data_IF_260330634046
#
_entry.id   IF_260330634046
#
_cell.length_a   1.000
_cell.length_b   1.000
_cell.length_c   1.000
_cell.angle_alpha   90.00
_cell.angle_beta   90.00
_cell.angle_gamma   90.00
#
_symmetry.space_group_name_H-M   'P 1'
#
loop_
_entity.id
_entity.type
_entity.pdbx_description
1 polymer ?
#
# COMPACT_ATOMS: atom_id res chain seq x y z
N UNK A 1 47.60 -27.15 -23.51
CA UNK A 1 47.40 -26.50 -22.33
C UNK A 1 46.76 -25.49 -22.29
N UNK A 2 46.84 -24.72 -22.80
CA UNK A 2 46.14 -22.76 -23.05
C UNK A 2 44.75 -23.08 -23.47
N UNK A 3 44.87 -24.23 -24.78
CA UNK A 3 43.42 -24.36 -25.31
C UNK A 3 42.21 -24.59 -24.41
N UNK A 4 43.07 -25.64 -23.27
CA UNK A 4 41.83 -26.32 -22.83
C UNK A 4 41.13 -25.01 -21.61
N UNK A 5 42.46 -24.21 -20.69
CA UNK A 5 42.14 -23.37 -20.02
C UNK A 5 41.44 -22.27 -20.96
N UNK A 6 41.25 -21.97 -21.72
CA UNK A 6 40.81 -20.86 -22.46
C UNK A 6 39.00 -21.68 -22.87
N UNK A 7 38.78 -22.97 -23.10
CA UNK A 7 37.75 -23.32 -23.42
C UNK A 7 36.57 -23.41 -21.96
N UNK A 8 37.43 -23.62 -20.99
CA UNK A 8 36.70 -23.71 -19.76
C UNK A 8 36.57 -22.54 -18.99
N UNK A 9 37.47 -21.52 -19.55
CA UNK A 9 36.66 -19.77 -19.51
C UNK A 9 35.67 -19.29 -20.26
N UNK A 10 35.57 -19.78 -21.09
CA UNK A 10 34.16 -19.34 -22.31
C UNK A 10 33.26 -20.06 -21.59
N UNK A 11 32.76 -21.28 -20.87
CA UNK A 11 32.09 -22.46 -20.41
C UNK A 11 31.61 -21.31 -18.87
N UNK A 12 32.56 -20.76 -18.26
CA UNK A 12 32.09 -19.98 -17.17
C UNK A 12 31.63 -18.72 -17.47
N UNK A 13 31.60 -18.36 -18.56
CA UNK A 13 31.23 -16.73 -19.29
C UNK A 13 29.65 -17.52 -19.22
N UNK A 14 29.35 -18.40 -20.06
CA UNK A 14 27.90 -19.07 -20.09
C UNK A 14 27.67 -19.43 -18.84
N UNK A 15 27.66 -19.07 -17.88
CA UNK A 15 26.70 -19.79 -16.65
C UNK A 15 26.05 -18.77 -16.54
N UNK A 16 24.58 -19.13 -16.65
CA UNK A 16 23.53 -18.52 -16.18
C UNK A 16 23.03 -17.88 -14.55
N UNK A 17 23.07 -17.16 -14.20
CA UNK A 17 22.87 -16.37 -12.96
C UNK A 17 22.02 -16.35 -12.28
N UNK A 18 22.02 -16.70 -10.70
CA UNK A 18 20.47 -16.85 -10.15
C UNK A 18 19.38 -15.80 -10.70
N UNK A 19 18.04 -16.18 -11.60
CA UNK A 19 16.94 -14.91 -11.29
C UNK A 19 17.13 -14.41 -10.64
N UNK A 20 15.96 -13.27 -10.37
CA UNK A 20 15.30 -12.19 -9.60
C UNK A 20 14.04 -12.58 -9.75
N UNK A 21 13.03 -12.24 -8.50
CA UNK A 21 11.50 -12.47 -8.65
C UNK A 21 11.10 -11.28 -8.24
N UNK A 22 10.31 -10.40 -8.67
CA UNK A 22 9.36 -9.39 -8.22
C UNK A 22 8.14 -9.45 -8.87
N UNK A 23 7.43 -9.44 -7.56
CA UNK A 23 5.79 -9.61 -7.50
C UNK A 23 5.36 -8.23 -7.25
N UNK A 24 4.09 -8.05 -8.33
CA UNK A 24 3.36 -6.90 -8.64
C UNK A 24 1.67 -7.32 -8.53
N UNK A 25 1.35 -6.51 -7.58
CA UNK A 25 -0.17 -7.03 -7.38
C UNK A 25 -1.28 -5.61 -7.90
N UNK A 26 -2.04 -6.16 -8.81
CA UNK A 26 -2.87 -5.59 -9.75
C UNK A 26 -4.16 -4.50 -8.43
N UNK A 27 -3.81 -3.25 -9.38
CA UNK A 27 -5.07 -2.76 -8.38
C UNK A 27 -6.29 -3.47 -8.66
N UNK A 28 -7.55 -3.62 -7.21
CA UNK A 28 -8.47 -4.10 -7.57
C UNK A 28 -9.73 -3.39 -8.34
N UNK A 29 -10.03 -3.84 -9.90
CA UNK A 29 -11.18 -2.83 -10.31
C UNK A 29 -12.33 -4.00 -9.95
N UNK A 30 -13.46 -2.59 -10.09
CA UNK A 30 -14.87 -3.42 -9.91
C UNK A 30 -14.91 -4.77 -10.47
N UNK A 31 -14.89 -5.43 -11.80
CA UNK A 31 -14.63 -6.59 -12.35
C UNK A 31 -13.90 -7.79 -11.70
N UNK A 32 -12.70 -7.62 -10.61
CA UNK A 32 -12.63 -8.60 -10.25
C UNK A 32 -13.11 -9.85 -9.23
N UNK A 33 -13.04 -10.88 -9.61
CA UNK A 33 -13.87 -12.26 -8.21
C UNK A 33 -13.50 -11.81 -6.83
N UNK A 34 -14.98 -11.81 -6.33
CA UNK A 34 -14.43 -11.43 -4.53
C UNK A 34 -13.58 -12.74 -4.33
N UNK A 35 -12.54 -11.62 -3.66
CA UNK A 35 -11.43 -12.93 -2.81
C UNK A 35 -10.25 -13.24 -3.53
N UNK A 36 -10.68 -13.35 -5.34
CA UNK A 36 -9.12 -13.17 -5.59
C UNK A 36 -8.45 -12.14 -5.89
N UNK A 37 -7.14 -12.50 -5.69
CA UNK A 37 -5.71 -11.49 -6.07
C UNK A 37 -5.16 -11.51 -7.50
N UNK A 38 -5.27 -11.16 -8.54
CA UNK A 38 -4.06 -10.82 -9.79
C UNK A 38 -2.98 -10.34 -9.74
N UNK A 39 -1.58 -10.80 -9.89
CA UNK A 39 -0.78 -10.84 -9.26
C UNK A 39 0.18 -10.91 -10.53
N UNK A 40 1.25 -10.23 -11.01
CA UNK A 40 2.11 -10.44 -11.99
C UNK A 40 3.21 -10.49 -11.74
N UNK A 41 3.94 -11.90 -11.73
CA UNK A 41 5.57 -11.75 -11.40
C UNK A 41 6.23 -11.94 -12.84
N UNK A 42 7.53 -11.12 -12.36
CA UNK A 42 8.13 -10.72 -12.99
C UNK A 42 9.36 -11.33 -12.75
N UNK A 43 10.38 -12.02 -13.85
CA UNK A 43 11.74 -12.47 -13.51
C UNK A 43 12.53 -11.84 -14.20
N UNK A 44 13.98 -11.55 -14.09
CA UNK A 44 15.09 -11.37 -14.65
C UNK A 44 16.50 -11.82 -14.49
N UNK A 45 17.40 -11.89 -15.14
CA UNK A 45 18.72 -12.40 -14.68
C UNK A 45 19.26 -11.17 -15.11
N UNK A 46 20.53 -11.35 -14.14
CA UNK A 46 21.84 -10.11 -14.41
C UNK A 46 22.96 -10.33 -15.44
N UNK A 47 23.33 -9.23 -16.11
CA UNK A 47 24.37 -9.65 -16.98
C UNK A 47 23.76 -10.66 -18.40
N UNK A 48 22.54 -10.87 -18.40
CA UNK A 48 22.34 -11.56 -19.74
C UNK A 48 21.38 -11.65 -20.55
N UNK A 49 21.39 -11.54 -21.51
CA UNK A 49 20.25 -11.27 -22.38
C UNK A 49 19.79 -12.58 -23.12
N UNK A 50 20.67 -13.39 -23.98
CA UNK A 50 20.25 -14.65 -24.29
C UNK A 50 19.97 -15.66 -23.77
N UNK A 51 19.12 -15.74 -22.91
CA UNK A 51 18.62 -16.59 -22.10
C UNK A 51 17.30 -17.37 -22.72
N UNK A 52 16.45 -18.04 -22.28
CA UNK A 52 15.50 -18.88 -22.26
C UNK A 52 14.48 -18.72 -20.73
N UNK A 53 13.60 -18.06 -20.81
CA UNK A 53 12.11 -17.86 -19.53
C UNK A 53 11.45 -18.92 -19.57
N UNK A 54 11.19 -19.50 -18.06
CA UNK A 54 9.61 -20.48 -18.12
C UNK A 54 9.36 -20.42 -16.97
N UNK A 55 8.39 -20.23 -16.58
CA UNK A 55 7.10 -20.47 -15.38
C UNK A 55 7.22 -22.08 -14.91
N UNK A 56 7.67 -22.35 -13.68
CA UNK A 56 6.64 -23.86 -13.44
C UNK A 56 6.11 -23.49 -12.26
N UNK A 57 4.53 -23.71 -11.81
CA UNK A 57 3.81 -23.74 -10.62
C UNK A 57 4.34 -25.30 -9.87
N UNK A 58 4.77 -25.08 -8.47
CA UNK A 58 4.49 -26.00 -7.54
C UNK A 58 3.52 -26.31 -7.21
N UNK A 59 2.63 -27.32 -7.45
CA UNK A 59 1.70 -27.98 -6.77
C UNK A 59 1.37 -28.47 -5.40
N UNK A 60 0.78 -28.52 -5.12
CA UNK A 60 0.54 -29.72 -3.48
C UNK A 60 0.31 -30.97 -3.94
N UNK A 61 1.24 -31.56 -3.80
CA UNK A 61 1.15 -33.53 -4.02
C UNK A 61 -0.21 -33.51 -3.42
N UNK A 62 -1.61 -33.37 -4.03
CA UNK A 62 -2.71 -34.49 -3.99
C UNK A 62 -2.59 -35.57 -4.79
N UNK A 63 -2.78 -36.72 -4.18
CA UNK A 63 -2.56 -37.93 -4.97
C UNK A 63 -3.13 -38.56 -6.29
N UNK A 64 -2.22 -37.97 -7.18
CA UNK A 64 -3.07 -37.58 -8.67
C UNK A 64 -2.14 -37.27 -9.28
N UNK A 65 -1.17 -37.45 -9.54
CA UNK A 65 -0.03 -37.01 -10.87
C UNK A 65 -0.58 -36.10 -11.99
N UNK A 66 -0.53 -34.96 -11.39
CA UNK A 66 -0.85 -33.83 -12.92
C UNK A 66 0.50 -33.24 -12.55
N UNK A 67 1.22 -33.14 -14.23
CA UNK A 67 2.12 -32.20 -14.12
C UNK A 67 2.55 -30.86 -13.68
N UNK A 68 3.71 -30.96 -12.94
CA UNK A 68 3.74 -29.20 -12.44
C UNK A 68 3.62 -28.29 -14.27
N UNK A 69 2.35 -27.03 -14.06
CA UNK A 69 2.20 -26.55 -14.97
C UNK A 69 3.32 -25.98 -15.32
N UNK A 70 4.12 -26.07 -16.48
CA UNK A 70 5.13 -25.52 -17.18
C UNK A 70 4.41 -23.92 -18.10
N UNK A 71 4.85 -22.99 -17.87
CA UNK A 71 4.32 -21.80 -18.56
C UNK A 71 5.52 -21.15 -19.27
N UNK A 72 5.43 -21.34 -20.52
CA UNK A 72 6.37 -20.45 -22.07
C UNK A 72 5.66 -19.03 -21.62
N UNK A 73 5.74 -18.01 -21.02
CA UNK A 73 4.95 -16.70 -20.24
C UNK A 73 6.24 -15.97 -20.06
N UNK A 74 7.34 -16.04 -20.86
CA UNK A 74 8.53 -15.39 -21.33
C UNK A 74 8.58 -14.44 -19.62
N UNK A 75 9.59 -13.62 -19.82
CA UNK A 75 9.66 -12.62 -18.52
C UNK A 75 8.71 -12.35 -17.24
N UNK A 76 7.34 -12.11 -18.18
CA UNK A 76 6.35 -12.07 -17.05
C UNK A 76 4.89 -12.73 -16.86
N UNK A 77 4.49 -13.27 -15.86
CA UNK A 77 3.67 -14.62 -15.62
C UNK A 77 2.33 -13.71 -14.96
N UNK A 78 1.27 -14.17 -15.47
CA UNK A 78 0.07 -12.94 -14.44
C UNK A 78 -0.65 -14.57 -14.21
N UNK A 79 -0.88 -14.35 -13.02
CA UNK A 79 -1.65 -15.01 -12.00
C UNK A 79 -2.91 -14.81 -11.30
N UNK A 80 -3.83 -15.67 -11.43
CA UNK A 80 -5.08 -15.33 -10.16
C UNK A 80 -4.67 -16.13 -9.06
N UNK A 81 -4.59 -15.69 -8.23
CA UNK A 81 -4.40 -16.59 -6.76
C UNK A 81 -6.33 -16.10 -5.86
N UNK A 82 -6.65 -17.07 -5.12
CA UNK A 82 -7.67 -17.56 -4.34
C UNK A 82 -6.92 -17.90 -3.17
N UNK A 83 -7.92 -17.81 -2.24
CA UNK A 83 -8.33 -18.60 -0.96
C UNK A 83 -7.21 -19.81 -0.90
N UNK A 84 -7.22 -20.56 -1.58
CA UNK A 84 -6.64 -22.44 -1.69
C UNK A 84 -5.14 -21.93 -2.19
N UNK A 85 -4.64 -20.82 -2.54
CA UNK A 85 -3.38 -20.75 -2.95
C UNK A 85 -2.63 -20.26 -2.18
N UNK A 86 -2.63 -20.35 -0.87
CA UNK A 86 -2.30 -19.77 -0.10
C UNK A 86 -0.46 -20.82 0.46
N UNK A 87 -0.55 -21.96 -0.27
CA UNK A 87 1.08 -22.68 -0.32
C UNK A 87 1.29 -22.87 -1.50
N UNK A 88 0.67 -21.86 -2.82
CA UNK A 88 1.31 -22.38 -4.41
C UNK A 88 2.10 -21.36 -4.44
N UNK A 89 3.31 -22.36 -5.02
CA UNK A 89 4.65 -21.85 -4.69
C UNK A 89 4.87 -21.40 -6.47
N UNK A 90 5.74 -20.57 -7.14
CA UNK A 90 6.45 -20.27 -8.62
C UNK A 90 7.31 -20.32 -8.44
N UNK A 91 8.30 -21.02 -9.47
CA UNK A 91 9.57 -20.97 -9.60
C UNK A 91 9.64 -20.49 -11.45
N UNK A 92 10.54 -18.89 -11.09
CA UNK A 92 11.17 -19.14 -12.62
C UNK A 92 12.36 -19.46 -12.83
N UNK A 93 12.65 -20.13 -14.13
CA UNK A 93 13.76 -20.92 -14.71
C UNK A 93 14.08 -19.94 -15.77
N UNK A 94 15.66 -19.77 -15.69
CA UNK A 94 16.35 -19.10 -16.81
C UNK A 94 17.16 -20.15 -17.04
N UNK A 95 17.26 -20.37 -18.31
CA UNK A 95 18.33 -21.01 -19.24
C UNK A 95 19.11 -20.68 -20.32
N UNK A 96 20.14 -21.10 -20.63
CA UNK A 96 20.59 -21.24 -22.03
C UNK A 96 21.13 -22.76 -22.31
N UNK A 97 21.61 -22.65 -23.63
CA UNK A 97 22.13 -24.31 -24.30
C UNK A 97 23.37 -24.79 -23.10
N UNK A 98 23.79 -23.98 -21.92
CA UNK A 98 24.76 -24.26 -21.24
C UNK A 98 24.68 -24.93 -19.49
N UNK A 99 23.60 -24.16 -19.22
CA UNK A 99 23.41 -23.96 -17.98
C UNK A 99 21.78 -23.83 -17.53
N UNK A 100 21.44 -23.33 -16.40
CA UNK A 100 20.30 -23.56 -15.84
C UNK A 100 20.51 -22.80 -14.50
N UNK A 101 19.45 -21.83 -14.13
CA UNK A 101 19.53 -21.47 -12.62
C UNK A 101 17.75 -21.19 -12.55
N UNK A 102 17.13 -21.11 -11.10
CA UNK A 102 15.77 -20.70 -10.70
C UNK A 102 15.53 -19.78 -9.57
N UNK A 103 14.86 -19.27 -9.83
CA UNK A 103 13.92 -18.28 -8.14
C UNK A 103 12.79 -18.72 -8.12
N UNK A 104 12.26 -19.04 -6.41
CA UNK A 104 11.25 -19.44 -6.14
C UNK A 104 10.27 -18.21 -5.26
N UNK A 105 9.17 -17.66 -5.34
CA UNK A 105 8.62 -17.47 -4.71
C UNK A 105 7.46 -18.02 -4.19
N UNK A 106 6.54 -17.51 -2.98
CA UNK A 106 5.26 -17.83 -2.75
C UNK A 106 4.28 -16.29 -2.88
N UNK A 107 3.62 -16.01 -3.62
CA UNK A 107 3.19 -14.71 -4.19
C UNK A 107 1.82 -14.46 -3.01
N UNK A 108 1.16 -15.22 -2.71
CA UNK A 108 0.48 -14.79 -2.33
C UNK A 108 0.17 -14.27 -0.57
N UNK A 109 1.61 -14.20 -0.20
CA UNK A 109 1.83 -13.00 1.42
C UNK A 109 1.57 -12.06 0.53
N UNK A 110 1.97 -11.88 -0.66
CA UNK A 110 1.76 -10.29 -0.97
C UNK A 110 0.60 -9.43 -0.88
N UNK A 111 -0.66 -10.25 -1.65
CA UNK A 111 -1.51 -10.13 -1.70
C UNK A 111 -2.52 -9.88 0.23
N UNK A 112 -1.93 -10.12 0.69
CA UNK A 112 -2.40 -9.63 2.45
C UNK A 112 -2.03 -8.19 3.18
N UNK A 113 -0.86 -7.43 2.14
CA UNK A 113 -1.28 -5.95 2.12
C UNK A 113 -2.57 -5.76 1.79
N UNK A 114 -3.57 -5.23 2.80
CA UNK A 114 -4.45 -4.87 2.29
C UNK A 114 -4.34 -3.59 2.40
N UNK A 115 -4.53 -3.31 1.45
CA UNK A 115 -4.78 -2.08 0.20
C UNK A 115 -5.36 -0.88 1.22
N UNK A 116 -4.54 -0.36 2.42
CA UNK A 116 -5.38 0.40 3.67
C UNK A 116 -6.50 1.36 2.58
N UNK A 117 -7.46 0.67 2.96
CA UNK A 117 -8.38 0.98 2.21
C UNK A 117 -8.68 2.70 1.77
N UNK A 118 -8.15 3.07 0.63
CA UNK A 118 -8.10 4.56 0.45
C UNK A 118 -9.44 5.17 -0.09
N UNK A 119 -10.51 4.96 1.03
CA UNK A 119 -11.69 5.59 0.85
C UNK A 119 -11.73 5.61 2.66
N UNK A 120 -11.27 7.03 3.17
CA UNK A 120 -11.46 7.85 4.03
C UNK A 120 -13.45 7.94 3.84
N UNK A 121 -13.94 7.15 3.66
CA UNK A 121 -15.58 7.47 3.91
C UNK A 121 -15.95 8.74 4.51
N UNK A 122 -16.69 9.53 3.50
CA UNK A 122 -17.29 10.52 4.46
C UNK A 122 -17.58 10.59 5.57
N UNK A 123 -18.43 9.54 6.16
CA UNK A 123 -18.73 8.78 7.22
C UNK A 123 -18.15 9.04 8.35
N UNK A 124 -16.65 8.23 8.26
CA UNK A 124 -15.71 8.54 9.15
C UNK A 124 -15.35 9.93 9.28
N UNK A 125 -15.04 10.46 8.52
CA UNK A 125 -14.74 11.96 8.46
C UNK A 125 -15.93 12.94 9.34
N UNK A 126 -17.09 12.59 9.05
CA UNK A 126 -18.89 12.84 9.33
C UNK A 126 -18.30 12.23 11.17
N UNK A 127 -18.21 11.30 11.53
CA UNK A 127 -18.39 10.93 12.84
C UNK A 127 -17.02 11.33 13.66
N UNK A 128 -16.09 11.90 13.00
CA UNK A 128 -15.19 12.80 14.14
C UNK A 128 -15.46 14.17 14.14
N UNK A 129 -15.92 14.68 12.66
CA UNK A 129 -16.38 16.79 12.72
C UNK A 129 -17.56 16.51 13.58
N UNK A 130 -18.59 16.49 13.47
CA UNK A 130 -19.70 16.08 14.00
C UNK A 130 -19.55 16.68 15.69
N UNK A 131 -19.35 15.70 16.43
CA UNK A 131 -19.14 15.71 18.11
C UNK A 131 -17.96 16.63 18.40
N UNK A 132 -16.78 17.17 17.33
CA UNK A 132 -16.36 17.78 17.82
C UNK A 132 -16.79 18.95 17.64
N UNK A 133 -17.45 19.07 16.43
CA UNK A 133 -18.38 20.64 16.37
C UNK A 133 -19.45 20.78 17.78
N UNK A 134 -19.89 20.00 17.53
CA UNK A 134 -21.29 19.91 18.96
C UNK A 134 -20.62 19.99 20.12
N UNK A 135 -19.35 19.48 20.36
CA UNK A 135 -18.46 20.16 21.17
C UNK A 135 -18.29 21.50 21.34
N UNK A 136 -17.89 22.07 20.49
CA UNK A 136 -17.59 23.51 20.61
C UNK A 136 -18.28 24.27 21.06
N UNK A 137 -19.36 24.30 20.13
CA UNK A 137 -20.99 24.46 19.94
C UNK A 137 -21.72 24.68 21.15
N UNK A 138 -21.89 24.07 22.22
CA UNK A 138 -21.90 23.80 23.59
C UNK A 138 -21.06 24.04 24.61
N UNK A 139 -19.72 23.89 24.42
CA UNK A 139 -18.66 25.62 25.42
C UNK A 139 -18.70 26.59 24.98
N UNK A 140 -19.32 27.25 23.69
CA UNK A 140 -19.56 28.62 23.70
C UNK A 140 -20.78 29.14 24.11
N UNK A 141 -21.85 28.13 24.12
CA UNK A 141 -22.57 28.84 24.87
C UNK A 141 -22.74 28.56 26.30
N UNK A 142 -22.89 27.58 27.01
CA UNK A 142 -21.95 27.95 28.40
C UNK A 142 -20.84 28.97 28.73
N UNK A 143 -19.91 29.51 28.01
CA UNK A 143 -19.52 30.51 28.47
C UNK A 143 -19.64 31.25 28.12
N UNK A 144 -20.81 31.89 26.69
CA UNK A 144 -21.60 33.20 26.57
C UNK A 144 -22.87 32.98 27.96
N UNK A 145 -23.31 31.75 27.99
CA UNK A 145 -24.43 32.09 29.93
C UNK A 145 -23.56 32.09 30.68
N UNK A 146 -22.33 31.90 31.02
CA UNK A 146 -21.48 31.84 32.12
C UNK A 146 -20.84 33.94 32.08
N UNK A 147 -20.65 34.16 31.11
CA UNK A 147 -20.62 35.74 30.79
C UNK A 147 -21.73 36.38 31.37
N UNK A 148 -22.91 36.22 30.71
CA UNK A 148 -24.16 37.11 30.53
C UNK A 148 -24.45 36.63 32.12
N UNK A 149 -24.69 35.51 33.17
CA UNK A 149 -25.12 35.53 34.35
C UNK A 149 -24.05 35.67 35.42
N UNK A 150 -22.49 35.81 35.22
CA UNK A 150 -21.78 36.84 36.11
C UNK A 150 -22.06 38.10 35.75
N UNK A 151 -22.07 38.43 34.17
CA UNK A 151 -22.41 39.80 34.30
C UNK A 151 -23.59 40.78 35.12
N UNK A 152 -24.07 39.93 35.87
CA UNK A 152 -25.54 40.63 36.43
C UNK A 152 -24.61 40.78 38.07
N UNK A 153 -23.48 40.52 38.19
CA UNK A 153 -22.66 41.49 39.03
C UNK A 153 -21.61 42.66 38.92
N UNK A 154 -22.19 43.38 37.90
CA UNK A 154 -21.54 44.58 37.86
C UNK A 154 -22.51 45.63 36.88
N UNK A 155 -24.17 45.93 37.58
CA UNK A 155 -24.10 47.46 37.61
C UNK A 155 -24.09 47.59 39.04
N UNK A 156 -22.75 48.72 39.41
CA UNK A 156 -22.60 49.51 38.32
C UNK A 156 -21.09 50.34 38.88
N UNK A 157 -20.93 51.24 37.85
CA UNK A 157 -19.72 52.20 38.13
C UNK A 157 -19.71 52.74 36.89
N UNK A 158 -20.46 53.81 36.63
CA UNK A 158 -20.58 55.14 35.78
C UNK A 158 -21.75 56.16 36.37
N UNK A 159 -22.57 56.60 37.30
CA UNK A 159 -22.51 58.09 36.92
C UNK A 159 -22.25 58.63 38.64
N UNK A 160 -22.27 59.89 38.58
CA UNK A 160 -21.84 60.74 39.81
C UNK A 160 -20.79 61.18 40.06
N UNK A 161 -20.27 62.51 40.44
CA UNK A 161 -20.62 63.63 40.17
C UNK A 161 -19.09 64.20 40.61
N UNK A 162 -18.85 65.08 39.25
CA UNK A 162 -18.45 65.99 39.60
C UNK A 162 -19.06 67.55 38.91
N UNK A 163 -19.95 68.58 39.50
CA UNK A 163 -20.40 69.71 39.21
C UNK A 163 -20.99 70.08 40.72
N UNK A 164 -20.49 71.85 40.87
CA UNK A 164 -20.74 72.95 40.12
C UNK A 164 -19.29 73.58 39.97
N UNK A 165 -19.03 74.64 38.96
CA UNK A 165 -19.79 76.36 39.16
C UNK A 165 -19.30 76.74 38.05
N UNK A 166 -20.79 76.94 37.23
CA UNK A 166 -21.25 78.39 36.90
C UNK A 166 -19.81 79.80 36.54
N UNK A 167 -20.33 80.18 35.44
CA UNK A 167 -20.54 81.43 34.82
C UNK A 167 -19.54 82.03 34.29
N UNK A 168 -18.77 81.89 32.73
CA UNK A 168 -18.91 83.66 32.76
C UNK A 168 -19.47 83.72 31.43
N UNK A 169 -19.56 85.12 31.05
CA UNK A 169 -20.83 85.98 30.17
C UNK A 169 -20.01 85.27 28.65
N UNK A 170 -21.07 85.84 27.85
CA UNK A 170 -21.13 87.55 26.89
C UNK A 170 -22.42 87.22 25.93
N UNK A 171 -22.45 88.72 26.12
CA UNK A 171 -23.39 89.60 25.12
C UNK A 171 -23.08 89.01 23.48
#
# INVERSE_FOLDING_TARGET
MALWSLWSLLLWEDVVPRPVVQVFIAVPGEAQPPKTCQVFLSCWAPNISDITYSWRREGTIDFGMEPSDLFTDGQVLRVSLGPGDKSTTYSCIVSNPVSWDLATVTPWESCHHEAAPGNSSYKDVLLVVVPISLLLTLAGLLSAWHSCYSGKKQKDVCNDRVTPETENPLV
#
